data_IF_612446672447
#
_entry.id   IF_612446672447
#
_cell.length_a   1.000
_cell.length_b   1.000
_cell.length_c   1.000
_cell.angle_alpha   90.00
_cell.angle_beta   90.00
_cell.angle_gamma   90.00
#
_symmetry.space_group_name_H-M   'P 1'
#
loop_
_entity.id
_entity.type
_entity.pdbx_description
1 polymer ?
#
# COMPACT_ATOMS: atom_id res chain seq x y z
N UNK A 1 -2.84 -65.09 17.41
CA UNK A 1 -2.70 -63.24 18.26
C UNK A 1 -2.61 -62.62 16.94
N UNK A 2 -3.52 -61.77 15.99
CA UNK A 2 -3.54 -61.05 15.72
C UNK A 2 -3.28 -59.31 15.82
N UNK A 3 -2.03 -58.81 16.23
CA UNK A 3 -2.13 -57.49 16.58
C UNK A 3 -2.65 -56.33 15.55
N UNK A 4 -3.46 -55.77 15.20
CA UNK A 4 -4.26 -54.69 14.37
C UNK A 4 -3.35 -53.43 14.99
N UNK A 5 -2.79 -53.18 14.12
CA UNK A 5 -2.05 -51.82 14.71
C UNK A 5 -2.87 -50.64 13.70
N UNK A 6 -3.46 -50.45 15.11
CA UNK A 6 -4.66 -49.14 14.29
C UNK A 6 -3.39 -47.77 14.40
N UNK A 7 -2.95 -47.55 12.89
CA UNK A 7 -2.50 -46.34 12.15
C UNK A 7 -3.08 -45.05 12.76
N UNK A 8 -3.14 -44.43 13.91
CA UNK A 8 -3.97 -43.17 13.94
C UNK A 8 -3.32 -41.67 12.63
N UNK A 9 -3.61 -41.93 11.31
CA UNK A 9 -3.37 -40.73 10.70
C UNK A 9 -3.43 -39.68 11.25
N UNK A 10 -3.16 -38.77 12.46
CA UNK A 10 -2.91 -37.85 12.21
C UNK A 10 -2.69 -36.85 11.19
N UNK A 11 -3.62 -36.32 10.27
CA UNK A 11 -3.68 -35.69 9.07
C UNK A 11 -3.50 -34.30 9.52
N UNK A 12 -2.34 -33.87 9.60
CA UNK A 12 -1.93 -33.03 9.83
C UNK A 12 -2.70 -32.04 8.62
N UNK A 13 -3.99 -31.00 9.07
CA UNK A 13 -4.29 -30.20 8.51
C UNK A 13 -2.96 -29.00 8.71
N UNK A 14 -1.91 -29.28 7.85
CA UNK A 14 -1.04 -27.63 7.55
C UNK A 14 -2.00 -26.72 7.15
N UNK A 15 -2.34 -26.23 8.37
CA UNK A 15 -2.77 -24.98 7.63
C UNK A 15 -2.52 -24.39 6.59
N UNK A 16 -3.06 -24.99 5.05
CA UNK A 16 -2.84 -23.57 4.06
C UNK A 16 -3.11 -21.89 4.59
N UNK A 17 -1.64 -21.77 4.95
CA UNK A 17 -1.54 -20.25 5.24
C UNK A 17 -2.15 -19.29 3.94
N UNK A 18 -2.56 -18.39 4.26
CA UNK A 18 -3.81 -17.31 3.99
C UNK A 18 -2.61 -16.54 2.53
N UNK A 19 -1.94 -17.63 1.53
CA UNK A 19 -0.73 -17.26 0.52
C UNK A 19 -1.29 -16.13 -0.24
N UNK A 20 -2.96 -15.73 -0.45
CA UNK A 20 -3.71 -14.47 -1.13
C UNK A 20 -3.24 -13.34 -0.80
N UNK A 21 -2.65 -12.91 0.82
CA UNK A 21 -2.33 -11.73 0.62
C UNK A 21 -0.49 -11.15 0.22
N UNK A 22 0.19 -12.38 0.61
CA UNK A 22 1.30 -12.54 0.13
C UNK A 22 1.17 -12.37 -1.16
N UNK A 23 0.32 -13.22 -2.33
CA UNK A 23 0.26 -13.56 -3.52
C UNK A 23 -0.02 -11.96 -4.53
N UNK A 24 -1.18 -11.66 -3.57
CA UNK A 24 -1.77 -9.91 -4.01
C UNK A 24 -0.72 -8.79 -3.89
N UNK A 25 0.12 -8.69 -2.74
CA UNK A 25 1.01 -7.52 -2.94
C UNK A 25 2.05 -7.70 -3.94
N UNK A 26 3.03 -9.12 -3.88
CA UNK A 26 3.75 -9.35 -5.06
C UNK A 26 3.04 -9.06 -6.21
N UNK A 27 2.12 -9.47 -7.12
CA UNK A 27 1.52 -8.61 -7.78
C UNK A 27 1.21 -7.50 -7.88
N UNK A 28 0.71 -6.42 -6.86
CA UNK A 28 0.55 -5.27 -6.87
C UNK A 28 1.75 -4.08 -6.65
N UNK A 29 2.93 -4.62 -6.09
CA UNK A 29 4.28 -4.39 -6.38
C UNK A 29 4.68 -4.47 -7.83
N UNK A 30 4.54 -5.52 -8.53
CA UNK A 30 4.89 -6.02 -9.67
C UNK A 30 4.65 -5.12 -11.04
N UNK A 31 2.64 -4.60 -10.43
CA UNK A 31 1.88 -3.65 -11.31
C UNK A 31 2.08 -2.43 -11.11
N UNK A 32 2.43 -2.05 -10.03
CA UNK A 32 2.21 -0.67 -9.36
C UNK A 32 3.72 0.00 -9.51
N UNK A 33 4.85 -0.64 -9.79
CA UNK A 33 6.09 -0.45 -10.20
C UNK A 33 6.33 0.78 -11.11
N UNK A 34 5.24 0.70 -12.30
CA UNK A 34 4.80 1.23 -13.63
C UNK A 34 4.89 2.90 -13.24
N UNK A 35 4.61 3.29 -13.61
CA UNK A 35 4.18 4.85 -14.22
C UNK A 35 2.65 4.78 -14.70
N UNK A 36 2.30 3.92 -15.19
CA UNK A 36 1.10 3.71 -15.92
C UNK A 36 0.52 1.82 -15.61
N UNK A 37 -0.86 2.09 -15.63
CA UNK A 37 -1.51 0.71 -15.40
C UNK A 37 -2.41 0.17 -16.34
N UNK A 38 -2.84 -1.17 -16.96
CA UNK A 38 -4.12 -0.97 -17.40
C UNK A 38 -5.61 -0.30 -16.80
N UNK A 39 -6.65 -0.31 -17.26
CA UNK A 39 -7.80 -0.76 -16.45
C UNK A 39 -8.64 -1.73 -15.48
N UNK A 40 -8.16 -2.83 -16.47
CA UNK A 40 -8.56 -4.11 -15.60
C UNK A 40 -7.21 -4.30 -14.63
N UNK A 41 -6.16 -3.97 -14.69
CA UNK A 41 -5.15 -4.33 -13.56
C UNK A 41 -5.49 -3.10 -12.09
N UNK A 42 -5.64 -2.29 -12.64
CA UNK A 42 -6.09 -1.05 -12.10
C UNK A 42 -7.33 -1.81 -11.18
N UNK A 43 -8.43 -2.31 -12.09
CA UNK A 43 -9.80 -2.37 -11.41
C UNK A 43 -9.67 -4.10 -10.30
N UNK A 44 -8.48 -5.05 -10.86
CA UNK A 44 -7.96 -5.37 -10.01
C UNK A 44 -7.66 -5.67 -8.77
N UNK A 45 -6.97 -4.65 -8.33
CA UNK A 45 -5.76 -4.50 -7.29
C UNK A 45 -6.57 -3.40 -6.73
N UNK A 46 -7.98 -2.48 -7.23
CA UNK A 46 -8.48 -1.28 -6.51
C UNK A 46 -9.77 -1.10 -6.47
N UNK A 47 -10.42 -0.88 -5.61
CA UNK A 47 -11.63 -0.92 -5.72
C UNK A 47 -12.01 0.76 -5.11
N UNK A 48 -11.73 1.15 -5.10
CA UNK A 48 -12.48 2.47 -3.94
C UNK A 48 -11.62 3.82 -6.07
N UNK A 49 -12.67 4.62 -5.59
CA UNK A 49 -12.67 5.99 -6.49
C UNK A 49 -11.70 7.19 -5.47
N UNK A 50 -10.47 7.28 -5.96
CA UNK A 50 -9.68 8.36 -5.78
C UNK A 50 -10.03 9.55 -6.45
N UNK A 51 -10.55 10.60 -5.36
CA UNK A 51 -10.60 11.78 -6.43
C UNK A 51 -9.06 12.35 -6.27
N UNK A 52 -8.39 12.65 -7.62
CA UNK A 52 -6.72 13.28 -7.52
C UNK A 52 -6.46 14.09 -7.12
N UNK A 53 -7.91 15.45 -7.24
CA UNK A 53 -7.61 17.22 -6.66
C UNK A 53 -7.90 16.49 -5.17
N UNK A 54 -8.09 16.16 -4.34
CA UNK A 54 -7.65 15.85 -3.07
C UNK A 54 -6.56 15.31 -2.42
N UNK A 55 -5.49 15.02 -3.69
CA UNK A 55 -4.03 14.57 -3.47
C UNK A 55 -2.80 15.61 -3.75
N UNK A 56 -2.29 15.94 -3.00
CA UNK A 56 -0.94 16.41 -3.10
C UNK A 56 0.50 15.54 -3.45
N UNK A 57 1.33 16.31 -5.27
CA UNK A 57 2.24 15.71 -5.36
C UNK A 57 3.64 16.52 -4.55
N UNK A 58 4.12 15.20 -3.85
CA UNK A 58 5.53 16.01 -2.92
C UNK A 58 6.27 15.87 -3.50
N UNK A 59 6.72 15.45 -5.31
CA UNK A 59 8.22 15.57 -5.68
C UNK A 59 8.45 16.62 -5.89
N UNK A 60 7.42 17.78 -6.15
CA UNK A 60 7.89 19.16 -6.14
C UNK A 60 8.09 20.00 -5.25
N UNK A 61 8.81 20.90 -5.29
CA UNK A 61 8.88 22.36 -4.24
C UNK A 61 8.33 23.55 -4.97
N UNK A 62 7.38 24.19 -4.08
CA UNK A 62 6.65 23.63 -2.85
C UNK A 62 6.30 22.20 -3.78
N UNK A 63 5.08 21.87 -2.82
CA UNK A 63 4.27 20.52 -3.14
C UNK A 63 2.83 21.37 -3.59
N UNK A 64 2.41 20.40 -4.67
CA UNK A 64 1.16 20.85 -5.38
C UNK A 64 0.50 19.64 -5.71
N UNK A 65 -1.09 20.64 -5.65
CA UNK A 65 -2.40 19.60 -6.04
C UNK A 65 -2.15 19.15 -7.18
N UNK A 66 -2.54 17.86 -7.72
CA UNK A 66 -2.73 17.78 -9.18
C UNK A 66 -4.15 18.28 -9.18
N UNK A 67 -4.18 19.30 -10.58
CA UNK A 67 -4.65 20.26 -11.25
C UNK A 67 -5.49 19.79 -12.55
N UNK A 68 -6.20 20.12 -13.19
CA UNK A 68 -7.06 20.57 -14.35
C UNK A 68 -7.25 18.73 -15.23
N UNK A 69 -7.41 17.94 -13.67
CA UNK A 69 -7.83 16.28 -14.27
C UNK A 69 -9.17 16.05 -14.77
N UNK A 70 -10.22 17.14 -15.18
CA UNK A 70 -11.46 17.50 -15.25
C UNK A 70 -11.83 16.55 -16.76
N UNK A 71 -10.79 16.17 -17.71
CA UNK A 71 -11.11 15.96 -19.03
C UNK A 71 -10.81 14.50 -19.30
N UNK A 72 -9.65 13.87 -18.23
CA UNK A 72 -9.36 12.59 -18.51
C UNK A 72 -9.94 11.59 -17.17
N UNK A 73 -10.75 11.11 -17.44
CA UNK A 73 -11.12 9.46 -16.90
C UNK A 73 -10.07 8.50 -16.25
N UNK A 74 -9.24 8.72 -17.00
CA UNK A 74 -7.90 7.66 -16.79
C UNK A 74 -6.75 8.18 -16.11
N UNK A 75 -6.87 9.26 -15.38
CA UNK A 75 -5.58 9.83 -15.73
C UNK A 75 -5.20 9.39 -14.01
N UNK A 76 -5.53 8.70 -13.49
CA UNK A 76 -5.00 7.80 -12.41
C UNK A 76 -4.47 6.55 -12.66
N UNK A 77 -5.17 5.63 -14.18
CA UNK A 77 -4.56 4.62 -14.42
C UNK A 77 -3.07 5.13 -15.25
N UNK A 78 -3.23 6.22 -16.18
CA UNK A 78 -2.00 6.93 -16.68
C UNK A 78 -0.76 7.03 -16.52
N UNK A 79 -1.40 7.79 -14.69
CA UNK A 79 -0.30 8.34 -13.48
C UNK A 79 -0.62 8.16 -12.28
N UNK A 80 -0.12 6.62 -12.13
CA UNK A 80 0.28 6.20 -10.45
C UNK A 80 0.88 6.62 -9.73
N UNK A 81 1.26 7.77 -9.49
CA UNK A 81 1.94 8.54 -8.25
C UNK A 81 1.00 9.01 -7.90
N UNK A 82 -0.02 9.49 -8.38
CA UNK A 82 -1.80 10.43 -7.50
C UNK A 82 -1.95 9.11 -6.55
N UNK A 83 -1.80 8.13 -6.68
CA UNK A 83 -2.22 6.72 -5.43
C UNK A 83 -1.12 6.88 -4.51
N UNK A 84 -0.22 7.88 -4.54
CA UNK A 84 0.58 7.72 -3.53
C UNK A 84 1.50 8.93 -3.01
N UNK A 85 0.76 10.07 -3.67
CA UNK A 85 1.30 11.18 -3.32
C UNK A 85 2.54 11.90 -3.77
N UNK A 86 3.00 10.85 -4.89
CA UNK A 86 4.17 11.25 -5.87
C UNK A 86 4.89 10.28 -6.02
N UNK A 87 5.57 9.83 -6.62
CA UNK A 87 6.29 8.75 -7.28
C UNK A 87 7.61 8.61 -6.35
N UNK A 88 8.51 9.51 -5.82
CA UNK A 88 9.13 9.28 -4.55
C UNK A 88 8.44 8.53 -3.41
N UNK A 89 7.43 8.82 -2.95
CA UNK A 89 6.45 8.44 -2.07
C UNK A 89 6.06 6.92 -2.47
N UNK A 90 5.48 6.42 -3.92
CA UNK A 90 5.14 5.52 -4.40
C UNK A 90 6.49 4.63 -4.64
N UNK A 91 7.72 4.46 -4.51
CA UNK A 91 8.79 4.21 -4.81
C UNK A 91 8.95 3.53 -3.28
N UNK A 92 8.71 4.35 -2.40
CA UNK A 92 9.24 4.08 -1.29
C UNK A 92 8.29 3.13 0.03
N UNK A 93 7.40 3.50 -0.57
CA UNK A 93 5.58 2.78 0.07
C UNK A 93 5.64 1.36 -0.70
N UNK A 94 5.75 0.89 -1.85
CA UNK A 94 6.43 -0.39 -2.76
C UNK A 94 7.53 -1.06 -2.24
N UNK A 95 8.30 -0.27 -1.51
CA UNK A 95 9.53 -0.71 -0.73
C UNK A 95 9.39 -1.13 0.65
N UNK A 96 8.47 -0.34 1.15
CA UNK A 96 8.15 -0.74 2.31
C UNK A 96 7.14 -2.23 2.37
N UNK A 97 6.16 -2.26 1.52
CA UNK A 97 5.76 -3.66 1.62
C UNK A 97 6.69 -4.34 1.54
N UNK A 98 7.55 -4.58 0.04
CA UNK A 98 8.54 -5.37 0.19
C UNK A 98 9.39 -6.02 1.45
N UNK A 99 9.94 -4.97 2.08
CA UNK A 99 10.57 -5.73 3.19
C UNK A 99 9.80 -6.02 4.49
N UNK A 100 8.38 -5.39 4.90
CA UNK A 100 7.79 -5.32 6.35
C UNK A 100 7.11 -6.46 6.15
N UNK A 101 6.32 -6.66 4.76
CA UNK A 101 5.05 -7.68 4.61
C UNK A 101 5.21 -8.76 3.88
N UNK A 102 6.57 -8.84 2.55
CA UNK A 102 6.46 -9.70 2.10
C UNK A 102 8.10 -10.61 2.44
N UNK A 103 8.53 -9.95 3.42
CA UNK A 103 9.96 -10.64 3.72
C UNK A 103 9.81 -11.72 4.41
N UNK A 104 10.83 -12.49 4.66
CA UNK A 104 10.58 -13.50 5.78
C UNK A 104 10.52 -13.38 7.21
N UNK A 105 10.72 -11.90 7.77
CA UNK A 105 10.91 -11.25 8.74
C UNK A 105 9.27 -11.43 9.32
N UNK A 106 9.41 -11.43 10.71
CA UNK A 106 8.08 -11.51 11.75
C UNK A 106 7.65 -10.05 11.30
N UNK A 107 6.26 -9.58 10.84
CA UNK A 107 5.67 -8.37 10.84
C UNK A 107 5.44 -7.86 12.08
N UNK A 108 6.19 -6.19 12.51
CA UNK A 108 6.21 -5.67 13.65
C UNK A 108 5.15 -4.58 13.47
N UNK A 109 4.14 -4.26 13.96
CA UNK A 109 3.00 -3.39 14.40
C UNK A 109 3.31 -1.81 14.74
N UNK A 110 2.96 -1.04 14.74
CA UNK A 110 3.20 0.45 14.81
C UNK A 110 4.51 0.74 14.77
N UNK A 111 5.37 -0.04 14.42
CA UNK A 111 7.00 0.67 14.10
C UNK A 111 6.86 1.12 12.91
N UNK A 112 7.23 2.84 13.47
CA UNK A 112 7.36 3.48 12.25
C UNK A 112 8.53 3.39 11.42
N UNK A 113 8.66 2.97 10.04
CA UNK A 113 9.86 3.32 9.44
C UNK A 113 10.09 4.70 8.29
N UNK A 114 10.97 5.25 8.88
CA UNK A 114 11.55 6.73 8.43
C UNK A 114 12.80 6.68 7.22
N UNK A 115 12.16 7.46 6.31
CA UNK A 115 13.31 7.59 4.91
C UNK A 115 13.20 8.93 4.54
N UNK A 116 14.68 9.88 4.61
CA UNK A 116 14.89 11.08 4.33
C UNK A 116 15.09 11.36 3.39
N UNK A 117 14.52 12.31 2.02
CA UNK A 117 14.58 12.74 1.11
C UNK A 117 15.18 14.19 0.76
N UNK A 118 15.99 14.69 0.72
CA UNK A 118 16.05 16.43 0.79
C UNK A 118 15.57 16.17 1.76
N UNK A 119 14.68 18.00 1.83
CA UNK A 119 13.83 18.64 2.89
C UNK A 119 12.30 17.79 3.05
N UNK A 120 12.11 16.74 2.64
CA UNK A 120 11.11 15.66 2.91
C UNK A 120 11.34 14.62 3.99
N UNK A 121 10.83 14.06 4.65
CA UNK A 121 10.58 12.88 5.38
C UNK A 121 9.60 12.29 5.35
N UNK A 122 9.59 11.18 4.80
CA UNK A 122 8.75 10.02 4.46
C UNK A 122 8.90 8.87 5.84
N UNK A 123 7.21 8.54 6.20
CA UNK A 123 7.23 7.61 7.29
C UNK A 123 6.29 6.63 7.23
N UNK A 124 7.00 5.43 7.35
CA UNK A 124 5.40 4.19 6.84
C UNK A 124 5.24 3.30 8.30
N UNK A 125 4.59 2.88 8.49
CA UNK A 125 4.08 1.87 9.78
C UNK A 125 2.92 0.98 9.11
N UNK A 126 2.89 -0.45 9.78
CA UNK A 126 1.43 -1.20 9.32
C UNK A 126 0.61 -0.93 11.08
N UNK A 127 0.16 -0.30 10.58
CA UNK A 127 -0.83 -0.14 12.15
C UNK A 127 -1.90 -1.34 12.34
N UNK A 128 -2.47 -1.85 10.80
CA UNK A 128 -3.33 -3.21 11.52
C UNK A 128 -2.59 -4.37 10.27
N UNK A 129 -2.82 -5.61 10.98
CA UNK A 129 -2.33 -6.57 10.01
C UNK A 129 -3.06 -8.35 10.26
N UNK A 130 -4.19 -7.89 10.18
CA UNK A 130 -5.26 -9.25 10.29
C UNK A 130 -5.16 -9.97 8.78
N UNK A 131 -5.89 -11.75 8.63
CA UNK A 131 -5.60 -12.48 7.60
C UNK A 131 -6.63 -11.65 6.50
N UNK A 132 -7.23 -10.99 6.86
CA UNK A 132 -8.36 -9.99 5.58
C UNK A 132 -8.16 -8.96 5.69
N UNK A 133 -7.17 -8.17 6.18
CA UNK A 133 -7.15 -6.72 6.32
C UNK A 133 -6.04 -6.54 6.91
N UNK A 134 -5.44 -5.70 6.19
CA UNK A 134 -4.02 -4.38 6.31
C UNK A 134 -4.33 -3.37 6.30
N UNK A 135 -3.55 -2.26 7.23
CA UNK A 135 -3.63 -0.88 7.24
C UNK A 135 -2.41 -0.68 7.19
N UNK A 136 -1.82 0.24 5.79
CA UNK A 136 -0.78 1.05 6.07
C UNK A 136 -0.86 2.37 6.28
N UNK A 137 -0.76 2.94 6.90
CA UNK A 137 -0.03 4.01 7.42
C UNK A 137 1.04 5.51 6.88
N UNK A 138 1.06 6.08 5.76
CA UNK A 138 1.91 6.85 5.66
C UNK A 138 2.26 8.25 6.39
N UNK A 139 3.14 8.80 6.45
CA UNK A 139 3.09 10.01 6.95
C UNK A 139 3.97 11.08 6.27
N UNK A 140 4.12 12.12 5.32
CA UNK A 140 4.92 13.37 4.90
C UNK A 140 4.66 14.42 5.48
N UNK A 141 6.31 14.63 5.80
CA UNK A 141 6.76 15.86 6.61
C UNK A 141 7.71 16.74 5.92
N UNK A 142 6.98 17.74 4.67
CA UNK A 142 7.98 18.61 4.02
C UNK A 142 8.18 20.15 4.28
N UNK A 143 9.51 20.64 4.50
CA UNK A 143 10.15 21.50 4.88
C UNK A 143 9.59 22.94 4.12
N UNK A 144 8.97 23.74 4.54
CA UNK A 144 8.23 25.38 3.85
C UNK A 144 9.61 25.83 3.49
N UNK A 145 9.90 26.17 1.98
CA UNK A 145 10.82 26.92 1.42
C UNK A 145 11.31 28.36 2.17
N UNK A 146 12.03 28.66 2.76
CA UNK A 146 12.04 30.12 3.69
C UNK A 146 11.28 30.25 5.20
N UNK A 147 11.14 29.07 5.61
CA UNK A 147 10.63 28.82 6.59
C UNK A 147 10.88 28.07 7.85
N UNK A 148 10.88 27.71 8.82
CA UNK A 148 10.81 26.46 10.24
C UNK A 148 10.30 25.86 10.02
N UNK A 149 8.96 25.84 9.25
CA UNK A 149 7.75 25.41 9.51
C UNK A 149 7.36 23.94 8.38
N UNK A 150 6.79 23.50 8.72
CA UNK A 150 6.62 21.87 8.23
C UNK A 150 5.24 21.89 7.59
N UNK A 151 4.77 21.68 6.40
CA UNK A 151 3.67 20.90 5.80
C UNK A 151 4.05 18.94 5.94
N UNK A 152 2.48 18.89 6.94
CA UNK A 152 1.96 17.39 6.96
C UNK A 152 1.51 17.17 6.14
N UNK A 153 1.10 15.71 5.96
CA UNK A 153 0.51 14.98 5.27
C UNK A 153 0.07 13.65 5.67
N UNK A 154 -0.78 12.97 5.52
CA UNK A 154 -1.00 11.58 6.43
C UNK A 154 -2.35 10.52 5.49
N UNK A 155 -1.58 9.73 4.91
CA UNK A 155 -2.88 8.58 4.59
C UNK A 155 -2.61 7.03 5.33
N UNK A 156 -3.58 6.29 5.49
CA UNK A 156 -3.75 5.50 5.77
C UNK A 156 -4.82 4.32 4.37
N UNK A 157 -3.71 3.58 3.84
CA UNK A 157 -4.36 2.47 3.13
C UNK A 157 -4.97 1.16 3.45
N UNK A 158 -6.13 0.78 3.02
CA UNK A 158 -6.40 -0.32 3.43
C UNK A 158 -6.92 -0.71 2.93
N UNK A 159 -6.23 -2.62 2.74
CA UNK A 159 -6.31 -3.33 2.12
C UNK A 159 -7.19 -4.48 2.41
N UNK A 160 -8.02 -5.36 2.09
CA UNK A 160 -8.90 -6.42 2.42
C UNK A 160 -9.24 -7.27 1.55
N UNK A 161 -9.57 -8.56 2.17
CA UNK A 161 -10.45 -9.07 1.50
C UNK A 161 -12.09 -8.58 1.02
N UNK A 162 -11.96 -8.73 -0.18
CA UNK A 162 -13.56 -8.74 -0.42
C UNK A 162 -14.65 -10.14 -0.16
N UNK A 163 -16.19 -9.43 -0.80
CA UNK A 163 -17.34 -10.57 -0.77
C UNK A 163 -16.78 -11.44 -1.85
N UNK A 164 -16.14 -11.31 -3.04
CA UNK A 164 -15.58 -12.22 -3.96
C UNK A 164 -14.31 -12.86 -3.76
N UNK A 165 -13.65 -13.15 -2.42
CA UNK A 165 -12.88 -13.51 -2.14
C UNK A 165 -11.06 -12.84 -2.18
N UNK A 166 -11.10 -11.88 -3.06
CA UNK A 166 -10.12 -10.92 -3.64
C UNK A 166 -9.59 -9.91 -3.09
N UNK A 167 -7.81 -10.07 -2.56
CA UNK A 167 -8.11 -8.79 -1.54
C UNK A 167 -7.47 -7.63 -2.24
N UNK A 168 -8.22 -6.85 -2.05
CA UNK A 168 -8.18 -5.20 -2.85
C UNK A 168 -7.75 -4.29 -1.89
N UNK A 169 -7.11 -3.09 -2.74
CA UNK A 169 -7.17 -1.93 -1.82
C UNK A 169 -8.33 -1.04 -1.92
N UNK A 170 -9.19 -1.10 -0.87
CA UNK A 170 -10.98 -0.87 -0.37
C UNK A 170 -11.07 0.73 -0.01
N UNK A 171 -9.84 1.56 0.02
CA UNK A 171 -10.00 2.66 1.07
C UNK A 171 -8.47 3.47 1.09
N UNK A 172 -8.40 4.45 0.69
CA UNK A 172 -7.83 5.39 0.86
C UNK A 172 -7.63 6.98 1.54
N UNK A 173 -7.64 6.81 2.94
CA UNK A 173 -7.77 8.25 3.97
C UNK A 173 -6.88 9.54 3.86
N UNK A 174 -7.02 10.40 3.51
CA UNK A 174 -5.87 11.23 3.71
C UNK A 174 -6.45 12.59 4.80
N UNK A 175 -5.40 13.37 5.20
CA UNK A 175 -5.44 14.77 5.99
C UNK A 175 -4.03 15.04 5.80
N UNK A 176 -4.41 16.78 5.88
CA UNK A 176 -2.67 17.21 5.85
C UNK A 176 -3.33 18.69 5.60
#
# INVERSE_FOLDING_TARGET
MKNIFFLLLFTNCALANDDLMAEYFNHFLTTFSSHSVSRDDYAFFVSYEIDPTMRTNYDLSPPQRYLNIDSDPDFVIKNTDVLFSGGKSRGLFLNFIRKNILSDQKIILGRLITYNKGPVIYSFKIEKYQKDNVVIFENILALIPGSDNTSEFSCSYVFRKTDNRSVKLVDVNCAG
#
